data_IF_836372838001
#
_entry.id   IF_836372838001
#
_cell.length_a   1.000
_cell.length_b   1.000
_cell.length_c   1.000
_cell.angle_alpha   90.00
_cell.angle_beta   90.00
_cell.angle_gamma   90.00
#
_symmetry.space_group_name_H-M   'P 1'
#
loop_
_entity.id
_entity.type
_entity.pdbx_description
1 polymer ?
#
# COMPACT_ATOMS: atom_id res chain seq x y z
N UNK A 1 10.31 31.80 2.79
CA UNK A 1 9.51 30.57 1.89
C UNK A 1 7.98 30.14 1.53
N UNK A 2 7.52 30.61 0.49
CA UNK A 2 6.07 30.55 0.29
C UNK A 2 5.92 28.69 -0.07
N UNK A 3 5.64 28.02 1.37
CA UNK A 3 5.07 26.51 0.65
C UNK A 3 4.20 27.08 -0.26
N UNK A 4 4.22 26.01 -1.32
CA UNK A 4 2.82 25.65 -2.33
C UNK A 4 2.02 25.52 -1.50
N UNK A 5 0.68 25.79 -1.73
CA UNK A 5 -0.33 25.26 -1.21
C UNK A 5 -0.82 23.76 -1.09
N UNK A 6 -0.76 23.16 -0.26
CA UNK A 6 -1.40 21.57 -0.81
C UNK A 6 -2.52 21.48 -1.46
N UNK A 7 -2.28 21.09 -2.77
CA UNK A 7 -3.04 21.11 -3.65
C UNK A 7 -3.77 19.53 -3.17
N UNK A 8 -5.30 20.17 -3.45
CA UNK A 8 -6.61 18.79 -3.10
C UNK A 8 -6.56 18.94 -4.50
N UNK A 9 -7.03 17.26 -5.11
CA UNK A 9 -7.12 16.63 -5.80
C UNK A 9 -8.47 16.35 -5.28
N UNK A 10 -10.09 17.11 -6.31
CA UNK A 10 -11.05 16.56 -5.81
C UNK A 10 -11.37 15.37 -6.92
N UNK A 11 -11.69 14.23 -6.40
CA UNK A 11 -12.29 13.28 -7.36
C UNK A 11 -13.82 12.91 -6.88
N UNK A 12 -14.85 12.26 -8.12
CA UNK A 12 -16.22 12.47 -7.90
C UNK A 12 -16.30 10.92 -7.28
N UNK A 13 -15.69 9.75 -6.79
CA UNK A 13 -15.85 9.00 -5.92
C UNK A 13 -15.21 8.68 -4.93
N UNK A 14 -15.40 8.39 -3.91
CA UNK A 14 -14.27 7.81 -2.93
C UNK A 14 -13.52 7.08 -3.24
N UNK A 15 -11.95 7.68 -2.87
CA UNK A 15 -11.14 7.20 -3.39
C UNK A 15 -10.61 5.84 -2.53
N UNK A 16 -10.70 4.58 -3.07
CA UNK A 16 -9.76 3.26 -2.23
C UNK A 16 -8.32 2.93 -2.04
N UNK A 17 -7.78 2.99 -2.51
CA UNK A 17 -6.05 3.20 -2.96
C UNK A 17 -5.54 3.95 -3.95
N UNK A 18 -4.28 3.99 -3.80
CA UNK A 18 -3.51 4.91 -4.66
C UNK A 18 -2.12 4.64 -4.65
N UNK A 19 -1.23 4.67 -5.87
CA UNK A 19 0.06 4.24 -6.44
C UNK A 19 0.71 5.06 -6.66
N UNK A 20 1.96 5.74 -6.74
CA UNK A 20 2.84 6.44 -6.80
C UNK A 20 4.14 5.95 -7.59
N UNK A 21 4.59 6.39 -8.69
CA UNK A 21 5.60 6.04 -8.97
C UNK A 21 6.87 7.67 -9.20
N UNK A 22 7.44 7.51 -10.25
CA UNK A 22 8.45 8.71 -10.40
C UNK A 22 7.51 9.72 -11.67
N UNK A 23 6.73 9.09 -12.18
CA UNK A 23 6.14 10.26 -13.04
C UNK A 23 4.46 9.95 -13.23
N UNK A 24 3.95 8.79 -12.55
CA UNK A 24 2.86 8.93 -12.73
C UNK A 24 1.76 8.25 -11.01
N UNK A 25 0.91 9.09 -11.19
CA UNK A 25 0.07 8.90 -9.67
C UNK A 25 -1.36 7.93 -10.29
N UNK A 26 -1.47 6.60 -9.61
CA UNK A 26 -2.92 5.80 -10.35
C UNK A 26 -3.52 6.09 -8.91
N UNK A 27 -4.88 6.08 -9.34
CA UNK A 27 -5.98 6.18 -8.00
C UNK A 27 -7.10 4.93 -8.75
N UNK A 28 -7.15 4.22 -7.47
CA UNK A 28 -8.63 3.63 -7.45
C UNK A 28 -9.99 3.53 -6.88
N UNK A 29 -10.88 3.56 -7.23
CA UNK A 29 -12.13 4.61 -6.69
C UNK A 29 -13.24 2.97 -6.90
N UNK A 30 -14.17 3.39 -5.91
CA UNK A 30 -14.99 2.60 -5.43
C UNK A 30 -16.26 2.68 -6.90
N UNK A 31 -16.72 3.20 -7.78
CA UNK A 31 -17.58 3.57 -8.88
C UNK A 31 -17.19 3.79 -10.17
N UNK A 32 -15.41 4.07 -10.77
CA UNK A 32 -15.25 4.91 -11.88
C UNK A 32 -13.67 4.04 -11.84
N UNK A 33 -13.74 3.28 -11.43
CA UNK A 33 -12.33 2.06 -11.64
C UNK A 33 -11.05 3.21 -11.72
N UNK A 34 -10.15 3.47 -12.34
CA UNK A 34 -8.80 3.70 -11.70
C UNK A 34 -8.55 5.08 -12.82
N UNK A 35 -7.89 5.71 -12.34
CA UNK A 35 -7.62 7.10 -12.82
C UNK A 35 -6.07 7.09 -12.68
N UNK A 36 -5.51 7.73 -13.65
CA UNK A 36 -3.90 8.02 -13.78
C UNK A 36 -4.38 9.53 -13.95
N UNK A 37 -2.70 10.04 -13.60
CA UNK A 37 -2.74 11.56 -13.00
C UNK A 37 -1.16 11.75 -13.60
N UNK A 38 -0.78 12.82 -13.91
CA UNK A 38 0.58 12.75 -14.49
C UNK A 38 1.39 13.38 -12.76
N UNK A 39 2.37 12.73 -12.20
CA UNK A 39 2.72 13.37 -10.76
C UNK A 39 3.07 14.91 -11.04
N UNK A 40 4.25 15.00 -11.90
CA UNK A 40 4.59 16.55 -12.13
C UNK A 40 3.68 17.36 -12.48
N UNK A 41 2.59 17.20 -13.44
CA UNK A 41 1.64 18.60 -13.54
C UNK A 41 0.43 18.10 -13.34
N UNK A 42 0.02 17.01 -12.51
CA UNK A 42 -0.97 16.98 -11.67
C UNK A 42 -2.37 16.78 -12.40
N UNK A 43 -2.23 17.11 -13.82
CA UNK A 43 -3.50 16.14 -14.30
C UNK A 43 -3.64 15.34 -14.82
N UNK A 44 -5.24 15.13 -15.06
CA UNK A 44 -5.64 13.55 -15.37
C UNK A 44 -5.04 13.22 -16.79
N UNK A 45 -4.46 11.85 -16.79
CA UNK A 45 -3.82 11.53 -18.37
C UNK A 45 -4.79 10.42 -18.92
N UNK A 46 -5.25 9.39 -17.79
CA UNK A 46 -6.39 8.92 -18.58
C UNK A 46 -7.49 7.97 -17.19
N UNK A 47 -8.35 7.73 -18.07
CA UNK A 47 -9.50 6.49 -17.56
C UNK A 47 -9.64 5.71 -17.73
N UNK A 48 -8.56 4.57 -16.87
CA UNK A 48 -9.11 2.97 -17.60
C UNK A 48 -10.58 2.33 -16.41
N UNK A 49 -11.70 1.99 -17.63
CA UNK A 49 -12.47 1.42 -17.73
C UNK A 49 -11.93 -0.24 -17.55
N UNK A 50 -13.03 -0.64 -16.68
CA UNK A 50 -12.92 -2.30 -16.28
C UNK A 50 -14.18 -2.66 -16.63
N UNK A 51 -14.14 -3.75 -18.03
CA UNK A 51 -15.19 -4.39 -18.14
C UNK A 51 -16.17 -5.28 -17.73
N UNK A 52 -17.21 -5.11 -18.10
CA UNK A 52 -18.23 -6.01 -17.50
C UNK A 52 -18.46 -5.92 -15.75
N UNK A 53 -18.13 -5.28 -15.46
CA UNK A 53 -18.02 -5.10 -13.71
C UNK A 53 -19.38 -4.10 -13.19
N UNK A 54 -20.45 -4.77 -12.66
CA UNK A 54 -21.68 -4.11 -12.17
C UNK A 54 -21.07 -3.45 -10.31
N UNK A 55 -19.97 -3.59 -10.11
CA UNK A 55 -19.22 -3.13 -9.06
C UNK A 55 -17.60 -2.75 -9.55
N UNK A 56 -17.40 -1.63 -10.23
CA UNK A 56 -15.80 -1.04 -10.40
C UNK A 56 -15.07 -0.64 -9.44
N UNK A 57 -15.26 -1.37 -8.57
CA UNK A 57 -14.48 -1.02 -6.67
C UNK A 57 -13.25 -1.51 -7.17
N UNK A 58 -12.19 -0.65 -7.32
CA UNK A 58 -10.90 -0.56 -7.38
C UNK A 58 -10.34 -1.09 -5.77
N UNK A 59 -10.20 -2.29 -5.38
CA UNK A 59 -9.58 -2.21 -3.69
C UNK A 59 -8.03 -2.55 -3.84
N UNK A 60 -7.26 -2.47 -4.75
CA UNK A 60 -5.96 -2.57 -4.77
C UNK A 60 -5.07 -1.94 -6.41
N UNK A 61 -4.00 -0.95 -6.26
CA UNK A 61 -3.82 -1.17 -7.90
C UNK A 61 -2.35 -0.72 -7.40
N UNK A 62 -0.94 -1.56 -8.27
CA UNK A 62 0.20 -1.93 -8.50
C UNK A 62 0.42 -1.41 -10.03
N UNK A 63 1.91 -1.39 -10.05
CA UNK A 63 2.29 -1.29 -11.57
C UNK A 63 3.79 -1.27 -11.61
N UNK A 64 4.47 -1.93 -12.65
CA UNK A 64 5.94 -2.23 -12.91
C UNK A 64 6.16 -1.29 -14.53
N UNK A 65 7.17 -1.52 -14.94
CA UNK A 65 7.59 -0.78 -16.59
C UNK A 65 6.88 -1.00 -17.54
N UNK A 66 5.81 -2.11 -17.13
CA UNK A 66 5.04 -2.53 -18.76
C UNK A 66 3.62 -2.46 -18.71
N UNK A 67 3.33 -2.32 -17.39
CA UNK A 67 1.66 -3.32 -16.67
C UNK A 67 1.30 -2.19 -15.90
N UNK A 68 -0.36 -2.02 -15.79
CA UNK A 68 -0.62 -1.59 -14.51
C UNK A 68 -1.64 -2.71 -14.64
N UNK A 69 -1.98 -2.89 -13.23
CA UNK A 69 -2.51 -4.19 -12.24
C UNK A 69 -3.40 -3.63 -11.38
N UNK A 70 -4.34 -4.12 -11.35
CA UNK A 70 -5.75 -3.62 -10.59
C UNK A 70 -6.20 -4.73 -10.34
N UNK A 71 -6.74 -5.13 -8.77
CA UNK A 71 -7.45 -5.96 -8.19
C UNK A 71 -9.20 -5.43 -7.63
N UNK A 72 -10.06 -6.27 -8.65
CA UNK A 72 -11.19 -5.90 -8.82
C UNK A 72 -12.48 -7.39 -8.21
N UNK A 73 -12.86 -6.88 -7.62
CA UNK A 73 -13.43 -8.41 -7.12
C UNK A 73 -12.67 -9.60 -6.55
N UNK A 74 -12.47 -10.53 -7.37
CA UNK A 74 -11.93 -11.94 -7.12
C UNK A 74 -10.65 -11.57 -8.52
N UNK A 75 -10.68 -10.60 -9.35
CA UNK A 75 -9.95 -10.90 -10.48
C UNK A 75 -8.90 -9.60 -10.01
N UNK A 76 -8.10 -9.65 -11.65
CA UNK A 76 -6.65 -8.49 -11.99
C UNK A 76 -7.20 -8.05 -12.64
N UNK A 77 -7.49 -7.23 -13.62
CA UNK A 77 -7.40 -6.66 -14.64
C UNK A 77 -5.75 -6.23 -15.08
N UNK A 78 -5.21 -6.05 -16.28
CA UNK A 78 -4.01 -5.84 -16.52
C UNK A 78 -3.85 -4.64 -17.72
N UNK A 79 -3.41 -3.79 -17.94
CA UNK A 79 -3.59 -2.65 -18.71
C UNK A 79 -1.86 -2.32 -18.87
N UNK A 80 -1.52 -2.52 -20.72
CA UNK A 80 -0.57 -2.00 -21.01
C UNK A 80 -0.28 0.00 -20.53
N UNK A 81 0.68 0.31 -19.98
CA UNK A 81 1.24 1.27 -19.92
C UNK A 81 1.63 2.46 -21.21
N UNK A 82 2.28 1.75 -22.17
CA UNK A 82 2.32 2.44 -22.85
C UNK A 82 0.94 2.95 -24.14
N UNK A 83 0.02 1.87 -24.39
CA UNK A 83 -0.98 2.13 -25.16
C UNK A 83 -2.40 2.46 -24.23
N UNK A 84 -2.36 1.99 -22.57
CA UNK A 84 -3.77 2.28 -21.89
C UNK A 84 -5.07 1.48 -22.46
N UNK A 85 -4.14 0.17 -23.33
CA UNK A 85 -5.84 -0.73 -23.52
C UNK A 85 -5.24 -2.31 -23.02
N UNK A 86 -6.59 -2.66 -22.42
CA UNK A 86 -6.38 -3.59 -21.58
C UNK A 86 -5.69 -4.84 -21.92
N UNK A 87 -5.00 -5.46 -21.60
CA UNK A 87 -4.21 -7.24 -22.06
C UNK A 87 -4.57 -8.48 -21.48
N UNK A 88 -5.27 -8.01 -20.26
CA UNK A 88 -5.44 -9.37 -19.48
C UNK A 88 -6.65 -9.27 -18.36
N UNK A 89 -7.39 -10.25 -18.32
CA UNK A 89 -7.74 -10.33 -16.98
C UNK A 89 -7.16 -11.76 -16.44
N UNK A 90 -6.89 -11.81 -15.16
CA UNK A 90 -6.45 -13.14 -14.22
C UNK A 90 -7.27 -13.27 -13.46
N UNK A 91 -7.52 -14.39 -13.25
CA UNK A 91 -8.03 -15.21 -12.38
C UNK A 91 -7.72 -16.49 -11.61
N UNK A 92 -6.67 -15.72 -10.31
CA UNK A 92 -5.97 -16.26 -9.70
C UNK A 92 -6.92 -16.46 -8.32
N UNK A 93 -7.59 -15.78 -7.55
CA UNK A 93 -8.20 -15.88 -6.48
C UNK A 93 -9.84 -16.41 -6.56
N UNK A 94 -10.49 -16.86 -5.87
CA UNK A 94 -11.67 -17.40 -5.74
C UNK A 94 -12.47 -16.34 -4.53
N UNK A 95 -11.82 -15.53 -3.93
CA UNK A 95 -12.30 -14.59 -2.78
C UNK A 95 -12.00 -13.52 -3.47
N UNK A 96 -12.54 -12.05 -2.87
CA UNK A 96 -12.36 -10.23 -3.31
C UNK A 96 -10.91 -10.79 -2.64
N UNK A 97 -10.09 -9.79 -3.85
CA UNK A 97 -8.79 -9.19 -3.59
C UNK A 97 -8.57 -8.34 -3.13
N UNK A 98 -8.10 -8.03 -1.16
CA UNK A 98 -8.09 -6.46 -0.83
C UNK A 98 -6.61 -5.91 -0.68
N UNK A 99 -5.47 -6.73 -1.21
CA UNK A 99 -4.33 -6.17 -1.67
C UNK A 99 -3.13 -6.26 -2.74
N UNK A 100 -2.48 -5.94 -3.67
CA UNK A 100 -2.02 -6.21 -4.49
C UNK A 100 -0.77 -5.38 -4.39
N UNK A 101 0.51 -5.95 -4.43
CA UNK A 101 1.92 -5.55 -4.76
C UNK A 101 3.02 -6.06 -5.52
N UNK A 102 3.81 -5.15 -6.40
CA UNK A 102 4.77 -5.55 -7.07
C UNK A 102 5.97 -5.71 -6.57
N UNK A 103 6.48 -6.66 -6.79
CA UNK A 103 8.06 -6.65 -6.16
C UNK A 103 9.29 -6.79 -7.47
N UNK A 104 10.31 -5.72 -6.58
CA UNK A 104 11.43 -5.31 -7.43
C UNK A 104 11.72 -6.39 -8.79
N UNK A 105 11.79 -8.29 -8.06
CA UNK A 105 12.31 -9.19 -9.06
C UNK A 105 11.12 -9.67 -9.84
N UNK A 106 9.92 -8.66 -10.14
CA UNK A 106 8.99 -8.64 -10.90
C UNK A 106 7.48 -9.80 -10.73
N UNK A 107 7.72 -10.53 -9.58
CA UNK A 107 6.70 -10.87 -8.93
C UNK A 107 5.78 -10.38 -8.38
N UNK A 108 4.46 -10.86 -8.03
CA UNK A 108 3.46 -10.12 -7.85
C UNK A 108 2.70 -10.82 -6.63
N UNK A 109 2.45 -10.06 -5.02
CA UNK A 109 1.89 -10.39 -4.02
C UNK A 109 0.52 -9.96 -4.10
N UNK A 110 -0.40 -10.97 -3.78
CA UNK A 110 -1.85 -10.47 -3.89
C UNK A 110 -2.47 -10.97 -2.83
N UNK A 111 -3.30 -10.37 -1.58
CA UNK A 111 -4.05 -11.24 -0.35
C UNK A 111 -5.51 -11.21 -0.67
N UNK A 112 -6.39 -11.52 -0.23
CA UNK A 112 -7.86 -11.46 0.35
C UNK A 112 -8.54 -11.73 0.83
N UNK A 113 -9.96 -11.53 0.92
CA UNK A 113 -10.48 -11.48 2.19
C UNK A 113 -10.75 -12.75 3.64
N UNK A 114 -10.15 -13.65 2.42
CA UNK A 114 -9.93 -15.34 3.19
C UNK A 114 -8.72 -15.35 4.13
N UNK A 115 -7.94 -14.81 3.60
CA UNK A 115 -6.60 -14.53 4.57
C UNK A 115 -5.69 -15.21 3.44
N UNK A 116 -5.84 -15.51 1.93
CA UNK A 116 -5.05 -16.57 1.45
C UNK A 116 -3.94 -14.95 0.76
N UNK A 117 -2.93 -15.19 0.50
CA UNK A 117 -2.06 -14.81 0.14
C UNK A 117 -1.27 -15.18 -1.20
N UNK A 118 -1.28 -14.94 -2.25
CA UNK A 118 -0.11 -15.48 -3.41
C UNK A 118 0.34 -14.65 -3.79
N UNK A 119 1.85 -15.46 -4.45
CA UNK A 119 2.95 -15.08 -4.56
C UNK A 119 3.33 -15.66 -5.88
N UNK A 120 3.10 -14.63 -7.04
CA UNK A 120 3.21 -15.13 -8.61
C UNK A 120 4.03 -14.40 -9.20
N UNK A 121 4.18 -15.36 -10.55
CA UNK A 121 4.67 -14.53 -11.92
C UNK A 121 4.03 -15.26 -13.13
N UNK A 122 3.70 -14.35 -14.05
CA UNK A 122 3.38 -15.05 -15.37
C UNK A 122 4.30 -15.72 -15.95
N UNK A 123 3.97 -17.29 -16.43
CA UNK A 123 5.42 -18.11 -17.04
C UNK A 123 5.77 -17.22 -18.14
N UNK A 124 5.51 -16.55 -18.63
CA UNK A 124 6.39 -15.66 -20.09
C UNK A 124 5.35 -13.90 -20.12
N UNK A 125 5.58 -13.42 -21.04
CA UNK A 125 4.93 -12.20 -21.13
C UNK A 125 3.41 -12.33 -21.39
N UNK A 126 2.65 -11.41 -20.19
CA UNK A 126 1.66 -11.21 -20.04
C UNK A 126 0.77 -11.46 -21.70
N UNK A 127 1.33 -9.95 -22.26
CA UNK A 127 0.64 -10.09 -23.99
C UNK A 127 0.83 -11.33 -24.48
N UNK A 128 1.95 -12.02 -24.56
CA UNK A 128 1.73 -13.58 -25.37
C UNK A 128 0.90 -14.38 -24.35
N UNK A 129 0.76 -14.51 -22.97
CA UNK A 129 -0.47 -15.33 -22.60
C UNK A 129 -1.44 -14.86 -23.07
N UNK A 130 -1.96 -13.70 -22.89
CA UNK A 130 -3.16 -13.37 -23.12
C UNK A 130 -3.59 -13.76 -24.33
N UNK A 131 -2.99 -13.54 -25.59
CA UNK A 131 -3.15 -13.70 -27.16
C UNK A 131 -3.89 -15.21 -26.73
N UNK A 132 -3.01 -16.38 -26.46
CA UNK A 132 -3.15 -17.90 -26.51
C UNK A 132 -4.28 -18.13 -25.26
N UNK A 133 -4.73 -16.96 -24.57
CA UNK A 133 -5.65 -17.42 -23.54
C UNK A 133 -7.05 -16.54 -23.52
N UNK A 134 -7.42 -15.73 -25.07
CA UNK A 134 -8.13 -15.16 -24.86
C UNK A 134 -8.55 -14.07 -24.27
N UNK A 135 -7.00 -13.46 -23.58
CA UNK A 135 -7.42 -12.48 -22.96
C UNK A 135 -7.71 -13.04 -21.06
N UNK A 136 -8.13 -14.25 -20.68
CA UNK A 136 -8.35 -14.47 -19.78
C UNK A 136 -7.39 -15.47 -18.87
N UNK A 137 -6.34 -15.21 -17.92
CA UNK A 137 -4.97 -15.61 -17.45
C UNK A 137 -5.48 -16.41 -16.51
N UNK A 138 -5.07 -17.64 -16.48
CA UNK A 138 -6.05 -19.02 -15.01
C UNK A 138 -4.24 -19.33 -14.13
N UNK A 139 -4.59 -19.34 -13.32
CA UNK A 139 -3.35 -20.04 -12.53
C UNK A 139 -2.53 -21.07 -13.02
N UNK A 140 -3.01 -21.66 -13.89
CA UNK A 140 -1.87 -22.53 -14.58
C UNK A 140 -1.07 -22.05 -15.53
N UNK A 141 -1.54 -20.45 -16.29
CA UNK A 141 -0.40 -19.75 -16.91
C UNK A 141 0.64 -18.66 -15.87
N UNK A 142 0.67 -18.93 -14.59
CA UNK A 142 1.47 -18.37 -13.53
C UNK A 142 1.99 -19.55 -12.71
N UNK A 143 2.83 -19.02 -12.54
CA UNK A 143 4.06 -19.89 -11.18
C UNK A 143 3.53 -19.07 -9.95
N UNK A 144 2.92 -20.12 -9.06
CA UNK A 144 2.32 -19.44 -8.46
C UNK A 144 2.31 -20.11 -6.67
N UNK A 145 3.06 -19.67 -5.71
CA UNK A 145 2.61 -20.17 -4.20
C UNK A 145 1.97 -19.31 -3.46
N UNK A 146 1.25 -20.08 -2.65
CA UNK A 146 0.38 -20.37 -1.82
C UNK A 146 0.79 -19.53 -0.08
N UNK A 147 0.98 -18.88 0.48
CA UNK A 147 1.88 -18.14 1.44
C UNK A 147 0.24 -18.50 2.31
N UNK A 148 -0.09 -19.61 3.65
CA UNK A 148 -1.11 -19.86 4.51
C UNK A 148 -0.69 -19.47 5.97
N UNK A 149 -1.54 -18.61 6.16
CA UNK A 149 -1.17 -18.37 7.68
C UNK A 149 -2.60 -17.26 8.48
N UNK A 150 -2.47 -16.35 7.41
CA UNK A 150 -3.40 -15.50 8.28
C UNK A 150 -4.64 -16.08 8.33
N UNK A 151 -5.63 -16.02 9.19
CA UNK A 151 -6.95 -16.71 9.38
C UNK A 151 -8.46 -15.66 9.15
N UNK A 152 -8.08 -14.36 8.54
CA UNK A 152 -8.62 -13.62 7.71
C UNK A 152 -8.11 -12.73 6.86
N UNK A 153 -9.13 -11.27 6.61
CA UNK A 153 -8.68 -10.74 5.55
C UNK A 153 -7.15 -10.20 5.61
N UNK A 154 -6.30 -10.29 4.57
CA UNK A 154 -5.26 -9.63 4.09
C UNK A 154 -5.74 -8.21 4.05
N UNK A 155 -5.77 -7.56 4.81
CA UNK A 155 -5.56 -5.81 4.21
C UNK A 155 -4.79 -4.93 3.78
N UNK A 156 -3.55 -5.55 4.29
CA UNK A 156 -2.36 -4.42 3.79
C UNK A 156 -0.99 -5.47 3.52
N UNK A 157 -0.60 -4.66 2.29
CA UNK A 157 1.14 -5.39 1.77
C UNK A 157 1.84 -4.93 1.82
N UNK A 158 3.14 -4.87 2.23
CA UNK A 158 4.76 -3.65 2.20
C UNK A 158 5.83 -5.04 2.40
N UNK A 159 6.60 -4.39 1.46
CA UNK A 159 7.98 -5.38 1.52
C UNK A 159 9.02 -4.52 1.50
N UNK A 160 10.02 -4.93 2.12
CA UNK A 160 11.71 -4.45 2.37
C UNK A 160 12.43 -5.32 2.87
N UNK A 161 14.04 -5.46 2.46
CA UNK A 161 14.86 -6.19 2.06
C UNK A 161 14.75 -7.56 1.85
N UNK A 162 14.10 -8.05 1.18
CA UNK A 162 13.42 -9.11 0.49
C UNK A 162 12.32 -10.29 1.59
N UNK A 163 11.59 -9.27 2.17
CA UNK A 163 10.47 -9.74 3.26
C UNK A 163 9.03 -9.03 2.69
N UNK A 164 8.62 -10.43 3.00
CA UNK A 164 6.97 -9.44 3.06
C UNK A 164 6.47 -8.96 4.22
N UNK A 165 6.13 -7.74 4.47
CA UNK A 165 5.06 -7.59 6.06
C UNK A 165 3.50 -7.52 5.22
N UNK A 166 2.64 -8.61 5.82
CA UNK A 166 1.19 -8.54 5.50
C UNK A 166 0.54 -7.75 7.07
N UNK A 167 -0.68 -7.33 6.95
CA UNK A 167 -1.48 -6.93 7.70
C UNK A 167 -2.69 -7.82 7.46
N UNK A 168 -3.24 -8.06 8.93
CA UNK A 168 -5.17 -8.60 8.28
C UNK A 168 -6.16 -8.63 9.72
N UNK A 169 -7.53 -8.82 9.36
CA UNK A 169 -8.24 -8.73 9.83
C UNK A 169 -8.19 -9.74 11.33
N UNK A 170 -7.12 -11.02 11.19
CA UNK A 170 -6.81 -11.60 12.30
C UNK A 170 -5.71 -10.70 13.49
N UNK A 171 -6.09 -9.42 13.31
CA UNK A 171 -5.48 -8.61 14.86
C UNK A 171 -3.52 -8.82 14.33
N UNK A 172 -3.18 -9.42 13.57
CA UNK A 172 -2.04 -10.03 12.92
C UNK A 172 -1.12 -9.09 12.56
N UNK A 173 0.23 -8.81 12.75
CA UNK A 173 0.85 -8.53 11.51
C UNK A 173 2.29 -9.73 11.53
N UNK A 174 2.14 -10.13 9.94
CA UNK A 174 2.75 -11.26 9.17
C UNK A 174 4.29 -10.97 9.10
N UNK A 175 5.30 -11.64 8.93
CA UNK A 175 6.51 -11.42 8.13
C UNK A 175 7.05 -12.36 7.71
N UNK A 176 7.47 -12.71 6.25
CA UNK A 176 7.61 -13.61 4.91
C UNK A 176 8.77 -13.72 4.84
N UNK A 177 9.82 -14.33 4.30
CA UNK A 177 10.64 -14.58 3.48
C UNK A 177 10.73 -14.76 1.89
N UNK A 178 10.94 -13.76 1.52
CA UNK A 178 10.41 -13.64 -0.22
C UNK A 178 11.25 -14.58 -0.98
N UNK A 179 12.76 -14.82 -0.16
CA UNK A 179 13.42 -16.14 -0.90
C UNK A 179 13.04 -17.84 -0.49
N UNK A 180 12.39 -17.73 0.40
CA UNK A 180 12.37 -19.08 1.32
C UNK A 180 10.73 -19.35 0.85
N UNK A 181 9.54 -18.08 0.96
CA UNK A 181 8.19 -18.29 1.20
C UNK A 181 7.75 -18.86 2.08
N UNK A 182 7.82 -18.61 3.37
CA UNK A 182 7.72 -19.30 4.61
C UNK A 182 7.78 -18.05 5.03
N UNK A 183 7.28 -18.40 6.34
CA UNK A 183 6.41 -17.59 7.68
C UNK A 183 7.84 -17.44 8.38
N UNK A 184 8.33 -16.13 8.76
CA UNK A 184 9.39 -15.72 9.68
C UNK A 184 9.39 -15.25 11.12
N UNK A 185 7.67 -14.16 11.15
CA UNK A 185 7.60 -14.11 12.29
C UNK A 185 5.67 -13.64 12.33
N UNK A 186 5.33 -13.85 13.25
CA UNK A 186 4.21 -13.19 13.43
C UNK A 186 3.80 -12.63 15.29
N UNK A 187 3.33 -10.94 14.26
CA UNK A 187 3.47 -10.05 15.33
C UNK A 187 2.19 -10.15 16.13
N UNK A 188 1.63 -10.80 17.25
CA UNK A 188 0.62 -10.99 17.74
C UNK A 188 0.29 -9.69 18.83
N UNK A 189 -0.14 -8.44 18.42
CA UNK A 189 -0.35 -7.47 19.66
C UNK A 189 -1.33 -6.42 19.06
N UNK A 190 -2.24 -6.71 18.85
CA UNK A 190 -3.37 -5.35 18.31
C UNK A 190 -4.34 -6.21 18.64
N UNK A 191 -5.47 -5.78 19.68
CA UNK A 191 -6.48 -6.08 19.51
C UNK A 191 -7.77 -5.93 18.67
N UNK A 192 -7.62 -5.42 17.62
CA UNK A 192 -8.56 -5.10 16.38
C UNK A 192 -7.59 -5.46 15.09
N UNK A 193 -8.42 -4.63 13.37
CA UNK A 193 -8.16 -5.26 12.90
C UNK A 193 -6.86 -4.71 12.50
N UNK A 194 -6.17 -5.35 11.73
CA UNK A 194 -5.00 -4.40 11.20
C UNK A 194 -5.31 -3.86 9.69
N UNK A 195 -5.24 -2.36 9.51
CA UNK A 195 -5.73 -1.66 8.44
C UNK A 195 -4.84 -1.15 7.37
N UNK A 196 -3.25 -1.13 8.13
CA UNK A 196 -2.55 -0.54 7.48
C UNK A 196 -1.08 -0.74 8.23
N UNK A 197 0.00 -1.24 7.10
CA UNK A 197 1.50 -1.10 7.07
C UNK A 197 2.38 -0.39 6.44
N UNK A 198 3.09 -0.24 7.66
CA UNK A 198 4.63 0.64 6.12
C UNK A 198 5.91 0.13 6.66
N UNK A 199 6.85 0.10 6.63
CA UNK A 199 7.93 -0.94 6.61
C UNK A 199 9.48 0.37 6.03
N UNK A 200 10.95 0.49 6.87
CA UNK A 200 11.68 0.61 6.49
C UNK A 200 12.90 -0.77 6.42
N UNK A 201 13.95 -0.52 6.21
CA UNK A 201 15.34 -1.68 6.13
C UNK A 201 15.05 -1.94 7.95
N UNK A 202 14.41 -1.15 8.71
CA UNK A 202 15.04 -1.52 10.32
C UNK A 202 13.78 -1.65 11.15
N UNK A 203 12.58 -1.33 10.40
CA UNK A 203 11.21 -0.70 11.82
C UNK A 203 10.24 -1.74 10.37
N UNK A 204 8.92 -1.83 11.36
CA UNK A 204 7.83 -2.27 10.58
C UNK A 204 7.22 -1.32 12.06
N UNK A 205 5.64 -0.58 11.28
CA UNK A 205 4.74 -0.02 11.36
C UNK A 205 3.26 -0.45 11.19
N UNK A 206 2.65 -0.22 12.19
CA UNK A 206 1.11 -0.67 11.75
C UNK A 206 -0.10 0.06 12.11
N UNK A 207 -0.93 0.27 11.67
CA UNK A 207 -2.06 1.14 12.01
C UNK A 207 -3.56 0.16 12.58
N UNK A 208 -3.99 -0.09 13.43
CA UNK A 208 -5.35 -0.93 14.22
C UNK A 208 -6.65 -0.06 14.15
N UNK A 209 -7.74 -0.87 13.98
CA UNK A 209 -9.10 -0.25 14.68
C UNK A 209 -9.08 -0.28 16.16
N UNK A 210 -8.58 -1.04 16.35
CA UNK A 210 -7.30 -1.00 18.21
C UNK A 210 -7.56 0.57 18.91
N UNK A 211 -7.02 1.18 17.90
CA UNK A 211 -6.71 2.64 17.99
C UNK A 211 -5.56 3.22 18.17
N UNK A 212 -4.16 1.88 18.03
CA UNK A 212 -3.16 1.98 18.37
C UNK A 212 -2.67 2.16 16.99
N UNK A 213 -1.70 2.63 17.13
CA UNK A 213 0.01 2.50 15.92
C UNK A 213 0.94 1.82 16.43
N UNK A 214 1.66 0.55 16.41
CA UNK A 214 2.56 0.18 16.53
C UNK A 214 4.01 -0.10 15.81
N UNK A 215 4.99 -0.02 16.64
CA UNK A 215 6.52 0.47 15.49
C UNK A 215 7.15 -1.10 16.26
N UNK A 216 7.66 -1.98 15.66
CA UNK A 216 8.71 -2.70 15.96
C UNK A 216 9.94 -2.98 15.36
N UNK A 217 11.06 -2.81 16.19
CA UNK A 217 12.73 -2.92 15.60
C UNK A 217 12.83 -4.66 15.20
N UNK A 218 13.27 -4.40 13.65
CA UNK A 218 13.13 -5.31 13.00
C UNK A 218 14.94 -5.26 12.23
N UNK A 219 15.81 -5.28 12.54
CA UNK A 219 17.07 -5.16 11.95
C UNK A 219 17.18 -6.17 10.96
N UNK A 220 17.69 -6.55 10.08
CA UNK A 220 18.16 -7.86 8.99
C UNK A 220 19.13 -8.17 9.52
N UNK A 221 19.49 -9.57 9.73
CA UNK A 221 20.69 -10.28 9.91
C UNK A 221 21.04 -10.16 11.57
N UNK A 222 20.56 -9.62 12.03
CA UNK A 222 20.62 -10.61 14.04
C UNK A 222 19.81 -11.91 13.80
N UNK A 223 20.57 -12.95 13.72
CA UNK A 223 19.93 -14.36 13.70
C UNK A 223 18.58 -14.57 14.09
N UNK A 224 18.43 -15.73 13.77
CA UNK A 224 16.88 -16.04 13.87
C UNK A 224 16.30 -16.49 15.28
N UNK A 225 17.30 -15.68 16.17
CA UNK A 225 17.36 -16.25 17.89
C UNK A 225 17.12 -14.98 18.63
N UNK A 226 15.74 -14.80 18.86
CA UNK A 226 15.57 -13.77 20.09
C UNK A 226 14.65 -12.51 19.83
N UNK A 227 13.89 -12.84 19.28
CA UNK A 227 12.91 -12.08 18.65
C UNK A 227 11.74 -11.35 19.90
N UNK A 228 12.28 -11.09 20.89
CA UNK A 228 11.72 -10.81 22.40
C UNK A 228 12.39 -9.29 22.73
N UNK A 229 12.79 -8.45 21.99
CA UNK A 229 13.03 -7.20 22.26
C UNK A 229 12.27 -6.63 21.12
N UNK A 230 11.34 -6.14 20.98
CA UNK A 230 10.03 -5.27 20.38
C UNK A 230 9.38 -4.07 21.63
N UNK A 231 10.79 -3.48 22.04
CA UNK A 231 9.65 -2.47 23.30
C UNK A 231 8.40 -1.84 22.86
N UNK A 232 7.02 -2.74 22.94
CA UNK A 232 6.32 -1.91 23.25
C UNK A 232 6.00 -0.15 23.69
N UNK A 233 6.85 0.42 23.00
CA UNK A 233 6.88 2.19 23.64
C UNK A 233 6.01 2.54 22.34
N UNK A 234 5.18 3.20 23.00
CA UNK A 234 3.61 3.58 23.16
C UNK A 234 3.65 5.28 21.82
N UNK A 235 2.86 5.17 21.33
CA UNK A 235 2.40 6.89 20.73
C UNK A 235 3.10 7.78 20.68
N UNK A 236 4.10 8.22 21.03
CA UNK A 236 5.08 9.37 20.77
C UNK A 236 5.66 9.09 19.03
N UNK A 237 6.34 8.23 19.25
CA UNK A 237 7.80 8.18 18.48
C UNK A 237 7.42 7.44 17.31
N UNK A 238 6.25 6.99 17.09
CA UNK A 238 5.52 6.70 15.49
C UNK A 238 5.40 7.61 14.58
N UNK A 239 4.33 8.28 15.63
CA UNK A 239 3.88 9.77 15.05
C UNK A 239 4.78 11.09 14.53
N UNK A 240 5.78 10.98 15.59
CA UNK A 240 7.04 11.88 15.15
C UNK A 240 8.01 11.20 14.38
N UNK A 241 8.06 9.99 13.66
CA UNK A 241 8.40 9.61 12.86
C UNK A 241 7.74 9.46 11.20
N UNK A 242 6.48 9.59 11.47
CA UNK A 242 5.52 9.59 10.51
C UNK A 242 5.89 11.01 9.80
N UNK A 243 5.54 12.39 11.04
CA UNK A 243 5.47 13.73 11.10
C UNK A 243 7.02 13.99 10.26
N UNK A 244 8.10 13.62 10.93
CA UNK A 244 9.50 13.60 10.47
C UNK A 244 9.76 13.50 8.44
N UNK A 245 8.77 12.34 7.90
CA UNK A 245 8.51 11.85 6.59
C UNK A 245 7.90 13.02 6.20
N UNK A 246 7.09 13.64 6.78
CA UNK A 246 6.06 14.60 6.05
C UNK A 246 6.35 16.00 6.08
N UNK A 247 7.24 16.44 7.01
CA UNK A 247 8.06 17.65 6.72
C UNK A 247 8.74 18.25 7.65
N UNK A 248 9.92 19.14 7.52
CA UNK A 248 11.04 19.98 7.89
C UNK A 248 10.90 20.30 9.24
N UNK A 249 10.55 19.55 10.36
CA UNK A 249 10.38 19.58 11.86
C UNK A 249 12.01 19.46 12.13
N UNK A 250 12.82 19.70 13.14
CA UNK A 250 14.09 19.57 13.27
C UNK A 250 14.16 19.18 14.89
N UNK A 251 13.61 19.38 16.08
CA UNK A 251 13.89 18.97 16.95
C UNK A 251 12.26 18.48 17.77
N UNK A 252 12.69 17.72 18.90
CA UNK A 252 11.61 16.83 19.75
C UNK A 252 10.75 17.66 20.37
N UNK A 253 11.00 19.13 20.88
CA UNK A 253 10.18 19.98 21.77
C UNK A 253 9.07 20.65 20.15
N UNK A 254 9.69 20.75 19.38
CA UNK A 254 8.65 21.72 18.09
C UNK A 254 7.60 21.12 17.65
N UNK A 255 7.55 19.39 17.83
CA UNK A 255 6.62 18.49 17.33
C UNK A 255 5.65 18.13 18.88
N UNK A 256 6.12 18.36 19.53
CA UNK A 256 5.29 18.26 20.91
C UNK A 256 4.41 19.42 20.80
N UNK A 257 4.98 20.28 20.77
CA UNK A 257 3.71 21.48 20.64
C UNK A 257 2.99 21.76 19.54
N UNK A 258 3.47 20.91 17.92
CA UNK A 258 1.96 20.66 17.03
C UNK A 258 1.14 19.96 17.51
N UNK A 259 1.36 18.65 18.19
CA UNK A 259 0.73 18.11 18.28
C UNK A 259 -0.65 18.51 19.21
N UNK A 260 -0.05 19.28 20.65
CA UNK A 260 -0.38 19.54 21.70
C UNK A 260 -1.53 20.66 20.98
N UNK A 261 -0.93 21.54 19.78
CA UNK A 261 -2.23 22.76 19.33
C UNK A 261 -2.75 22.34 18.33
N UNK A 262 -2.78 20.92 17.44
CA UNK A 262 -3.30 20.53 16.61
C UNK A 262 -4.74 19.53 17.57
N UNK A 263 -4.83 19.45 18.98
CA UNK A 263 -5.84 18.69 19.49
C UNK A 263 -5.61 17.11 19.51
N UNK A 264 -4.49 16.30 18.42
CA UNK A 264 -4.78 15.37 18.16
C UNK A 264 -4.66 13.87 19.28
N UNK A 265 -5.34 14.40 20.47
CA UNK A 265 -6.04 13.38 21.50
C UNK A 265 -6.95 12.18 21.13
N UNK A 266 -7.16 10.90 21.34
CA UNK A 266 -8.00 10.45 21.35
C UNK A 266 -8.86 10.96 22.43
N UNK A 267 -10.13 11.51 22.15
CA UNK A 267 -11.04 11.69 22.75
C UNK A 267 -12.14 10.49 22.97
N UNK A 268 -12.76 10.09 23.45
CA UNK A 268 -13.17 8.70 23.82
C UNK A 268 -14.32 8.91 22.76
N UNK A 269 -14.77 7.63 22.06
CA UNK A 269 -16.36 7.05 21.67
C UNK A 269 -16.83 8.48 21.01
N UNK A 270 -16.19 9.31 19.67
CA UNK A 270 -17.13 9.25 18.50
C UNK A 270 -16.80 8.59 17.76
N UNK A 271 -17.54 8.16 16.66
CA UNK A 271 -17.09 7.58 15.13
C UNK A 271 -16.24 8.59 14.04
N UNK A 272 -14.86 8.60 14.73
CA UNK A 272 -14.26 8.69 13.15
C UNK A 272 -14.52 7.84 11.95
N UNK A 273 -14.62 8.76 10.88
CA UNK A 273 -14.77 7.83 9.59
C UNK A 273 -13.82 6.78 9.62
N UNK A 274 -14.17 5.29 9.45
CA UNK A 274 -13.13 4.47 9.31
C UNK A 274 -11.72 4.58 8.28
N UNK A 275 -12.06 5.43 7.42
CA UNK A 275 -11.25 5.43 6.77
C UNK A 275 -10.02 6.57 6.61
N UNK A 276 -9.79 7.40 6.97
CA UNK A 276 -9.33 8.55 7.47
C UNK A 276 -7.68 7.91 7.61
N UNK A 277 -7.45 7.21 8.75
CA UNK A 277 -6.37 6.87 9.30
C UNK A 277 -5.41 6.13 7.83
N UNK A 278 -6.42 5.55 7.39
CA UNK A 278 -6.11 4.48 5.86
C UNK A 278 -5.24 5.18 4.96
N UNK A 279 -5.28 6.37 4.57
CA UNK A 279 -4.86 6.92 3.42
C UNK A 279 -2.64 7.27 3.95
N UNK A 280 -3.05 7.69 4.88
CA UNK A 280 -1.72 8.55 5.46
C UNK A 280 -0.26 7.53 5.55
N UNK A 281 -1.05 6.25 5.69
CA UNK A 281 0.46 5.27 5.69
C UNK A 281 1.03 5.05 4.23
N UNK A 282 -0.01 4.57 3.61
CA UNK A 282 0.04 4.37 2.35
C UNK A 282 0.87 5.65 1.04
N UNK A 283 0.57 6.51 1.60
CA UNK A 283 1.51 7.73 1.04
C UNK A 283 1.57 8.98 1.54
N UNK A 284 2.21 10.04 1.99
CA UNK A 284 1.88 11.27 2.37
C UNK A 284 0.67 11.60 2.00
N UNK A 285 -0.18 11.09 2.13
CA UNK A 285 -1.87 11.84 1.26
C UNK A 285 -2.75 11.24 1.91
N UNK A 286 -3.67 12.43 2.94
CA UNK A 286 -4.97 12.41 3.51
C UNK A 286 -5.53 11.76 2.56
N UNK A 287 -6.68 11.16 2.82
CA UNK A 287 -8.13 11.10 1.86
C UNK A 287 -9.18 11.57 2.59
N UNK A 288 -9.94 11.97 2.66
CA UNK A 288 -11.45 12.57 3.50
C UNK A 288 -12.28 13.17 2.33
N UNK A 289 -13.32 12.09 1.96
CA UNK A 289 -14.41 13.08 0.94
C UNK A 289 -14.03 13.35 -0.26
N UNK A 290 -13.26 11.80 -1.05
CA UNK A 290 -12.91 11.99 -2.01
C UNK A 290 -11.32 12.56 -2.46
N UNK A 291 -11.24 13.74 -1.16
CA UNK A 291 -9.93 14.70 -1.41
C UNK A 291 -8.27 13.71 -1.45
N UNK A 292 -7.80 14.46 -2.21
CA UNK A 292 -6.53 13.72 -2.03
C UNK A 292 -5.04 14.72 -1.50
N UNK A 293 -4.53 14.78 -0.57
CA UNK A 293 -3.92 15.50 -0.42
C UNK A 293 -2.50 15.37 -0.76
N UNK A 294 -1.45 15.79 -1.41
CA UNK A 294 -0.07 15.43 -1.95
C UNK A 294 0.84 16.27 -1.15
N UNK A 295 1.70 15.86 -0.39
CA UNK A 295 3.04 17.28 -0.12
C UNK A 295 4.03 16.67 -1.09
N UNK A 296 4.42 17.80 -1.89
CA UNK A 296 5.78 17.60 -2.37
C UNK A 296 6.65 18.46 -1.34
N UNK A 297 7.66 17.07 -0.56
CA UNK A 297 8.98 17.52 -0.26
C UNK A 297 10.11 17.65 -1.01
N UNK A 298 10.25 18.62 -1.59
CA UNK A 298 11.34 19.00 -2.48
C UNK A 298 12.75 18.81 -1.32
N UNK A 299 13.49 17.79 -1.86
CA UNK A 299 14.86 17.48 -1.44
C UNK A 299 15.32 18.90 -2.38
N UNK A 300 16.03 19.42 -1.40
CA UNK A 300 17.45 20.38 -2.08
C UNK A 300 18.55 19.58 -2.99
N UNK A 301 19.03 19.77 -4.01
CA UNK A 301 19.61 19.92 -5.08
C UNK A 301 21.13 20.50 -4.52
N UNK A 302 21.91 20.44 -3.70
CA UNK A 302 22.83 21.05 -2.83
C UNK A 302 24.06 20.76 -4.70
N UNK A 303 23.93 21.21 -5.83
CA UNK A 303 24.97 21.77 -6.45
C UNK A 303 26.01 22.69 -5.60
N UNK A 304 27.03 22.05 -5.11
CA UNK A 304 28.28 22.67 -4.46
C UNK A 304 29.29 22.89 -6.20
N UNK A 305 29.78 23.90 -6.69
CA UNK A 305 30.38 24.37 -7.08
C UNK A 305 30.90 25.36 -6.91
N UNK A 306 32.16 25.99 -6.44
CA UNK A 306 33.04 26.47 -7.39
C UNK A 306 33.16 27.50 -5.68
N UNK A 307 34.75 28.22 -5.52
CA UNK A 307 35.98 27.53 -4.96
C UNK A 307 36.86 27.83 -3.60
#
# INVERSE_FOLDING_TARGET
MTTRPNMILRHPSSVICIRTSASLLAVGTMTSGIQLWNRQTLQPVRNLSIPDSTRNSVHSVDFNSSYIYAAVEDDIYVWSRNSYSLVARLELHKSTITSLRMLDNGRIVTGDEKGIILVWKPNEEISAVAKRSHGAIKRKDCSIVELKGHTDGVRCLQTSCGRLITGAYDNTVRIWSLTTLKLLHTLKSHVGDVNAVDCTAEMIVSGSDDGLVKVWDFRPGIAERDSRSATNQSWADAALIALKHLGGLRTCDEIFHEIERRGLYPMGRRKTPKNSLNAALHLNARSDEGRIFINESKVPHRFGVRP
#
